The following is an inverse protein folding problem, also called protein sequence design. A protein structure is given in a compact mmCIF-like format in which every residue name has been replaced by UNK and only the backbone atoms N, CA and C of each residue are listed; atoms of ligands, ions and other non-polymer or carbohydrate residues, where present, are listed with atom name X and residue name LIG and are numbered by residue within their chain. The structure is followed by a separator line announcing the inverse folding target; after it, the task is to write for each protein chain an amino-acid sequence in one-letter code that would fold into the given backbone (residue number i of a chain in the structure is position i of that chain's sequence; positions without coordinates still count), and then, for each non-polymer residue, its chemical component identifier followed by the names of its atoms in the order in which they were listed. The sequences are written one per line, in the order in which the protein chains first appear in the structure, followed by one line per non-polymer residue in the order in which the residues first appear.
data_IF_115389052534
#
_entry.id   IF_115389052534
#
_cell.length_a   1.000
_cell.length_b   1.000
_cell.length_c   1.000
_cell.angle_alpha   90.00
_cell.angle_beta   90.00
_cell.angle_gamma   90.00
#
_symmetry.space_group_name_H-M   'P 1'
#
loop_
_entity.id
_entity.type
_entity.pdbx_description
1 polymer ?
#
# COMPACT_ATOMS: atom_id res chain seq x y z
N UNK A 1 -6.30 -11.60 -25.11
CA UNK A 1 -6.74 -10.93 -24.20
C UNK A 1 -6.89 -11.55 -22.80
N UNK A 2 -7.41 -12.69 -22.73
CA UNK A 2 -7.26 -13.42 -21.64
C UNK A 2 -6.33 -13.85 -20.69
N UNK A 3 -4.88 -13.62 -21.13
CA UNK A 3 -3.87 -13.88 -20.57
C UNK A 3 -3.30 -12.88 -19.71
N UNK A 4 -3.64 -11.44 -20.41
CA UNK A 4 -3.20 -9.89 -19.89
C UNK A 4 -3.80 -9.78 -18.07
N UNK A 5 -5.43 -10.49 -19.05
CA UNK A 5 -6.35 -10.25 -17.51
C UNK A 5 -5.91 -11.05 -16.32
N UNK A 6 -5.73 -12.59 -16.54
CA UNK A 6 -4.89 -13.78 -15.12
C UNK A 6 -3.64 -12.64 -14.92
N UNK A 7 -2.75 -12.43 -15.74
CA UNK A 7 -1.64 -11.78 -15.09
C UNK A 7 -1.37 -10.06 -14.15
N UNK A 8 -2.75 -9.30 -14.50
CA UNK A 8 -3.20 -8.42 -13.49
C UNK A 8 -3.12 -8.18 -12.08
N UNK A 9 -3.51 -9.32 -11.36
CA UNK A 9 -2.94 -9.44 -9.91
C UNK A 9 -1.73 -9.52 -8.96
N UNK A 10 -1.60 -10.28 -10.30
CA UNK A 10 0.65 -10.34 -10.09
C UNK A 10 1.16 -8.89 -10.58
N UNK A 11 0.89 -8.38 -11.73
CA UNK A 11 1.59 -7.03 -12.04
C UNK A 11 0.76 -6.06 -11.18
N UNK A 12 -0.21 -5.87 -10.14
CA UNK A 12 -0.57 -4.81 -9.50
C UNK A 12 0.54 -5.58 -7.89
N UNK A 13 0.39 -6.58 -7.68
CA UNK A 13 1.51 -7.18 -6.88
C UNK A 13 2.95 -6.68 -6.70
N UNK A 14 3.14 -6.62 -7.89
CA UNK A 14 4.89 -6.25 -7.89
C UNK A 14 4.54 -4.37 -8.03
N UNK A 15 3.95 -4.08 -8.59
CA UNK A 15 3.94 -2.47 -8.69
C UNK A 15 3.92 -1.83 -6.95
N UNK A 16 2.69 -2.25 -6.41
CA UNK A 16 2.64 -2.10 -4.74
C UNK A 16 4.11 -2.35 -4.36
N UNK A 17 4.89 -3.93 -4.37
CA UNK A 17 5.77 -3.72 -3.78
C UNK A 17 6.85 -3.04 -3.80
N UNK A 18 7.54 -2.69 -5.22
CA UNK A 18 8.07 -1.63 -5.76
C UNK A 18 8.30 -0.37 -5.22
N UNK A 19 6.57 0.05 -5.45
CA UNK A 19 6.21 1.68 -5.09
C UNK A 19 6.65 1.80 -3.56
N UNK A 20 6.41 0.73 -3.04
CA UNK A 20 5.92 0.49 -1.13
C UNK A 20 7.87 0.71 -0.52
N UNK A 21 8.14 -0.09 -1.26
CA UNK A 21 9.90 -0.50 -0.70
C UNK A 21 10.66 1.08 -1.46
N UNK A 22 10.31 1.50 -2.42
CA UNK A 22 11.30 3.00 -2.83
C UNK A 22 10.64 3.48 -2.05
N UNK A 23 9.79 3.76 -1.84
CA UNK A 23 8.54 5.14 -0.65
C UNK A 23 9.33 4.45 1.13
N UNK A 24 9.38 2.89 1.71
CA UNK A 24 10.43 3.43 2.77
C UNK A 24 11.84 3.68 2.58
N UNK A 25 12.35 3.05 1.75
CA UNK A 25 13.32 3.92 1.30
C UNK A 25 14.27 5.04 1.72
N UNK A 26 13.01 6.00 1.22
CA UNK A 26 12.73 7.40 1.30
C UNK A 26 12.75 7.83 2.78
N UNK A 27 12.10 6.93 3.74
CA UNK A 27 11.36 7.39 4.64
C UNK A 27 12.80 6.90 5.75
N UNK A 28 13.34 5.74 5.47
CA UNK A 28 14.64 5.17 6.12
C UNK A 28 15.97 6.23 6.11
N UNK A 29 15.85 7.05 4.67
CA UNK A 29 16.79 7.89 4.39
C UNK A 29 16.46 9.34 5.87
N UNK A 30 15.32 9.38 5.13
CA UNK A 30 14.61 10.67 6.25
C UNK A 30 15.38 10.16 7.87
N UNK A 31 14.67 9.14 8.57
CA UNK A 31 14.43 9.22 9.69
C UNK A 31 15.55 8.35 10.47
N UNK A 32 16.90 7.26 9.83
CA UNK A 32 17.81 6.78 9.92
C UNK A 32 19.33 7.93 9.58
N UNK A 33 19.03 8.12 8.41
CA UNK A 33 20.32 9.05 7.50
C UNK A 33 21.11 7.72 6.36
N UNK A 34 20.20 6.57 6.47
CA UNK A 34 21.13 5.54 5.44
C UNK A 34 20.97 6.38 3.83
N UNK A 35 21.17 4.95 2.75
CA UNK A 35 20.85 5.29 1.98
C UNK A 35 21.14 6.18 0.68
N UNK A 36 22.34 6.99 1.24
CA UNK A 36 22.95 8.02 0.78
C UNK A 36 22.10 9.35 1.32
N UNK A 37 20.98 9.40 1.93
CA UNK A 37 20.02 10.61 2.95
C UNK A 37 21.15 11.15 3.86
N UNK A 38 20.43 12.42 4.33
CA UNK A 38 20.74 12.91 5.44
C UNK A 38 19.51 12.79 6.79
N UNK A 39 19.87 12.33 7.45
CA UNK A 39 18.62 12.07 8.53
C UNK A 39 18.14 13.78 8.94
N UNK A 40 16.66 13.77 8.92
CA UNK A 40 16.39 14.93 9.37
C UNK A 40 16.00 14.96 10.99
N UNK A 41 16.36 16.18 10.85
CA UNK A 41 15.78 16.80 12.91
C UNK A 41 15.03 15.65 13.44
N UNK A 42 14.84 15.12 14.30
CA UNK A 42 13.70 14.48 15.14
C UNK A 42 12.57 15.36 15.44
N UNK A 43 11.21 15.62 14.91
CA UNK A 43 10.09 16.23 15.12
C UNK A 43 10.40 17.77 14.31
N UNK A 44 11.31 18.06 13.16
CA UNK A 44 11.52 18.52 12.08
C UNK A 44 9.90 18.40 11.78
N UNK A 45 9.21 19.66 11.29
CA UNK A 45 8.16 19.88 9.97
C UNK A 45 8.74 20.40 8.88
N UNK A 46 8.18 19.74 8.16
CA UNK A 46 7.82 18.42 7.61
C UNK A 46 8.18 17.14 7.52
N UNK A 47 9.34 17.16 7.11
CA UNK A 47 10.39 16.31 7.10
C UNK A 47 10.78 14.93 7.70
N UNK A 48 10.49 15.57 9.18
CA UNK A 48 10.90 13.80 9.80
C UNK A 48 9.25 13.50 9.71
N UNK A 49 8.37 14.27 9.74
CA UNK A 49 7.04 13.52 10.06
C UNK A 49 6.98 12.90 8.29
N UNK A 50 6.52 13.58 7.36
CA UNK A 50 6.91 12.72 5.95
C UNK A 50 7.99 11.25 6.05
N UNK A 51 8.95 11.47 6.77
CA UNK A 51 10.14 10.28 7.32
C UNK A 51 9.53 9.29 7.40
N UNK A 52 8.55 9.33 8.87
CA UNK A 52 7.87 8.15 9.21
C UNK A 52 6.52 7.59 8.73
N UNK A 53 5.77 8.43 7.84
CA UNK A 53 4.64 7.96 6.88
C UNK A 53 5.70 7.33 6.03
N UNK A 54 6.20 7.73 5.15
CA UNK A 54 7.10 7.14 4.34
C UNK A 54 7.45 5.46 4.63
N UNK A 55 8.12 5.54 5.65
CA UNK A 55 8.78 4.55 6.24
C UNK A 55 7.56 3.67 6.52
N UNK A 56 6.59 3.71 7.19
CA UNK A 56 5.51 3.16 7.92
C UNK A 56 4.67 2.71 6.71
N UNK A 57 4.18 3.50 6.27
CA UNK A 57 3.31 3.58 5.06
C UNK A 57 3.94 2.65 3.95
N UNK A 58 4.89 2.85 3.44
CA UNK A 58 6.02 2.00 2.56
C UNK A 58 6.00 0.93 2.92
N UNK A 59 6.28 0.14 4.33
CA UNK A 59 6.42 -0.95 4.75
C UNK A 59 4.67 -1.65 4.46
N UNK A 60 3.27 -0.97 5.18
CA UNK A 60 2.18 -1.38 4.91
C UNK A 60 1.93 -1.95 3.93
N UNK A 61 1.81 -0.88 2.53
CA UNK A 61 1.91 -1.00 1.86
C UNK A 61 2.85 -2.25 0.68
N UNK A 62 3.60 -1.94 0.79
CA UNK A 62 4.42 -3.39 0.63
C UNK A 62 4.31 -4.44 0.92
N UNK A 63 4.05 -4.64 2.42
CA UNK A 63 3.46 -6.06 2.56
C UNK A 63 1.59 -6.12 2.58
N UNK A 64 1.38 -5.07 1.56
CA UNK A 64 -0.29 -5.29 1.67
C UNK A 64 -0.95 -5.48 2.64
N UNK A 65 -0.85 -5.12 4.09
CA UNK A 65 -1.55 -4.47 5.07
C UNK A 65 -2.29 -3.50 5.23
N UNK A 66 -3.43 -3.22 5.14
CA UNK A 66 -4.47 -2.21 4.96
C UNK A 66 -4.40 -1.94 4.09
N UNK A 67 -3.87 -2.21 2.83
CA UNK A 67 -3.07 -1.33 1.71
C UNK A 67 -3.93 0.10 1.28
N UNK A 68 -5.12 0.11 1.15
CA UNK A 68 -6.19 1.01 0.47
C UNK A 68 -6.50 1.92 1.81
N UNK A 69 -5.97 1.82 3.02
CA UNK A 69 -5.69 2.93 4.14
C UNK A 69 -4.72 3.48 4.08
N UNK A 70 -3.48 2.67 3.92
CA UNK A 70 -2.20 2.84 4.10
C UNK A 70 -1.78 3.81 2.53
N UNK A 71 -1.94 3.32 1.89
CA UNK A 71 -1.90 3.66 0.38
C UNK A 71 -2.57 5.41 0.25
N UNK A 72 -3.90 5.04 1.09
CA UNK A 72 -4.65 6.66 0.94
C UNK A 72 -3.53 7.76 1.54
N UNK A 73 -3.53 7.25 2.58
CA UNK A 73 -2.45 8.17 3.19
C UNK A 73 -1.13 8.75 3.37
N UNK A 74 -0.42 7.68 2.39
CA UNK A 74 0.74 7.80 1.84
C UNK A 74 0.47 8.80 0.52
N UNK A 75 -0.50 8.67 -0.31
CA UNK A 75 -1.07 9.34 -1.36
C UNK A 75 -1.26 10.65 -1.07
N UNK A 76 -2.00 11.29 0.32
CA UNK A 76 -2.32 12.43 0.59
C UNK A 76 -0.96 13.14 1.28
N UNK A 77 -0.25 12.47 2.01
CA UNK A 77 1.07 13.27 2.39
C UNK A 77 1.90 13.54 0.95
N UNK A 78 1.99 12.80 -0.05
CA UNK A 78 2.93 13.16 -0.66
C UNK A 78 1.86 14.60 -2.09
N UNK A 79 0.82 14.31 -1.67
CA UNK A 79 -0.06 15.61 -2.25
C UNK A 79 0.31 16.86 -1.36
N UNK A 80 0.40 16.77 -0.30
CA UNK A 80 0.79 17.70 0.95
C UNK A 80 2.36 18.61 0.18
N UNK A 81 3.38 17.50 0.15
CA UNK A 81 4.31 17.61 -0.32
C UNK A 81 4.46 18.20 -1.60
N UNK A 82 4.17 17.88 -2.60
CA UNK A 82 3.62 18.42 -3.80
C UNK A 82 3.48 20.15 -3.78
N UNK A 83 1.91 20.33 -3.04
CA UNK A 83 1.49 21.64 -2.87
C UNK A 83 1.99 22.82 -2.58
N UNK A 84 2.22 22.23 -0.89
CA UNK A 84 3.11 22.90 0.10
C UNK A 84 4.31 23.50 -0.26
N UNK A 85 5.47 22.06 -0.40
CA UNK A 85 6.82 22.24 -0.19
C UNK A 85 7.53 22.34 -1.49
N UNK A 86 6.64 22.15 -2.85
CA UNK A 86 7.65 21.96 -4.15
C UNK A 86 6.61 23.03 -5.37
N UNK A 87 5.02 22.97 -5.13
CA UNK A 87 4.31 23.83 -5.84
C UNK A 87 4.96 25.14 -6.16
N UNK A 88 5.25 26.32 -4.51
CA UNK A 88 5.77 27.52 -4.12
C UNK A 88 6.67 27.92 -4.97
N UNK A 89 7.90 26.81 -5.77
CA UNK A 89 9.15 27.29 -5.95
C UNK A 89 8.85 27.62 -7.25
N UNK A 90 8.35 26.62 -7.90
CA UNK A 90 7.93 27.07 -9.55
C UNK A 90 6.55 26.01 -10.18
N UNK A 91 6.13 26.94 -11.32
CA UNK A 91 5.28 25.96 -12.04
C UNK A 91 5.28 24.61 -12.41
N UNK A 92 5.87 24.61 -12.53
CA UNK A 92 6.23 23.46 -13.92
C UNK A 92 7.07 22.21 -12.71
N UNK A 93 6.30 20.79 -12.60
CA UNK A 93 6.91 19.73 -11.42
C UNK A 93 9.09 19.38 -11.39
N UNK A 94 9.10 19.53 -12.95
CA UNK A 94 10.21 19.72 -13.78
C UNK A 94 11.38 20.61 -12.98
N UNK A 95 10.55 21.97 -12.72
CA UNK A 95 11.43 23.12 -12.44
C UNK A 95 11.60 23.14 -10.80
N UNK A 96 10.42 22.34 -9.71
CA UNK A 96 10.14 22.44 -8.57
C UNK A 96 10.80 21.37 -7.97
N UNK A 97 11.43 20.31 -8.58
CA UNK A 97 11.90 19.07 -7.80
C UNK A 97 9.91 18.27 -7.68
N UNK A 98 9.38 18.44 -7.71
CA UNK A 98 8.05 18.13 -7.58
C UNK A 98 7.42 16.68 -8.00
N UNK A 99 8.41 16.46 -9.14
CA UNK A 99 7.70 15.55 -9.92
C UNK A 99 7.68 14.14 -9.61
N UNK A 100 8.56 13.23 -8.67
CA UNK A 100 8.58 12.25 -7.33
C UNK A 100 7.08 12.52 -6.88
N UNK A 101 6.82 13.93 -6.26
CA UNK A 101 5.85 14.04 -5.33
C UNK A 101 4.52 13.83 -6.04
N UNK A 102 3.90 14.55 -7.29
CA UNK A 102 2.68 14.19 -7.95
C UNK A 102 3.09 12.81 -8.27
N UNK A 103 4.56 11.70 -8.82
CA UNK A 103 4.26 10.60 -9.38
C UNK A 103 3.96 9.54 -7.90
N UNK A 104 4.46 9.75 -6.68
CA UNK A 104 4.18 8.72 -5.76
C UNK A 104 2.68 9.27 -5.25
N UNK A 105 2.27 10.66 -5.46
CA UNK A 105 1.07 10.65 -5.32
C UNK A 105 -0.05 9.94 -5.85
N UNK A 106 0.09 10.12 -7.00
CA UNK A 106 -0.93 9.38 -7.96
C UNK A 106 -0.39 7.96 -8.09
N UNK A 107 0.82 7.33 -7.83
CA UNK A 107 0.87 6.04 -7.78
C UNK A 107 0.15 5.30 -6.50
N UNK A 108 0.10 5.69 -5.51
CA UNK A 108 -0.49 5.59 -4.39
C UNK A 108 -2.21 5.50 -4.19
N UNK A 109 -2.71 6.96 -5.12
CA UNK A 109 -4.11 6.67 -5.20
C UNK A 109 -4.40 5.60 -5.94
N UNK A 110 -3.89 5.14 -7.48
CA UNK A 110 -3.77 3.71 -8.08
C UNK A 110 -3.97 2.71 -7.08
N UNK A 111 -3.36 2.68 -6.13
CA UNK A 111 -3.06 1.43 -4.94
C UNK A 111 -4.44 0.71 -4.25
N UNK A 112 -4.65 2.68 -4.19
CA UNK A 112 -5.96 2.68 -3.34
C UNK A 112 -7.15 1.98 -3.98
N UNK A 113 -7.44 2.54 -4.90
CA UNK A 113 -8.26 2.45 -6.12
C UNK A 113 -8.21 0.99 -6.30
N UNK A 114 -7.50 0.13 -7.07
CA UNK A 114 -7.06 -0.61 -7.54
C UNK A 114 -7.12 -2.26 -6.42
N UNK A 115 -6.61 -1.75 -5.51
CA UNK A 115 -6.60 -2.62 -4.15
C UNK A 115 -5.71 -3.29 -4.07
N UNK A 116 -5.42 -4.37 -3.29
CA UNK A 116 -4.14 -5.12 -3.21
C UNK A 116 -3.24 -6.07 -3.78
N UNK A 117 -4.19 -6.10 -5.08
CA UNK A 117 -3.61 -7.09 -6.02
C UNK A 117 -3.08 -8.78 -5.16
N UNK A 118 -2.45 -9.87 -5.50
CA UNK A 118 -1.75 -11.13 -5.18
C UNK A 118 -0.83 -10.57 -4.28
N UNK A 119 -0.67 -11.66 -2.96
CA UNK A 119 0.70 -11.89 -2.38
C UNK A 119 0.21 -10.40 -1.20
N UNK A 120 -1.09 -10.31 -0.98
CA UNK A 120 -0.95 -9.15 -0.03
C UNK A 120 -1.75 -10.21 1.20
N UNK A 121 -0.80 -9.46 2.24
CA UNK A 121 -1.10 -10.29 3.75
C UNK A 121 -2.39 -10.39 4.41
N UNK A 122 -3.40 -9.48 4.06
CA UNK A 122 -4.67 -9.37 4.63
C UNK A 122 -5.44 -10.47 3.74
N UNK A 123 -5.06 -10.42 2.68
CA UNK A 123 -5.84 -11.73 1.69
C UNK A 123 -5.18 -13.29 2.08
N UNK A 124 -4.26 -13.76 2.07
CA UNK A 124 -3.89 -14.58 3.02
C UNK A 124 -4.19 -15.25 4.24
N UNK A 125 -4.36 -13.87 5.09
CA UNK A 125 -5.03 -14.33 6.33
C UNK A 125 -6.79 -14.28 6.47
N UNK A 126 -7.13 -13.87 5.03
CA UNK A 126 -8.66 -14.23 5.15
C UNK A 126 -9.14 -15.36 4.46
N UNK A 127 -8.13 -15.76 3.70
CA UNK A 127 -8.24 -17.42 2.92
C UNK A 127 -8.09 -18.54 3.95
N UNK A 128 -7.07 -18.26 5.09
CA UNK A 128 -7.07 -19.13 6.12
C UNK A 128 -8.25 -19.13 7.09
N UNK A 129 -8.44 -18.38 7.87
CA UNK A 129 -9.49 -17.97 8.56
C UNK A 129 -10.82 -18.98 7.70
N UNK A 130 -11.10 -18.61 6.56
CA UNK A 130 -12.05 -19.58 5.88
C UNK A 130 -12.34 -21.00 5.84
N UNK A 131 -10.92 -21.42 5.73
CA UNK A 131 -10.38 -22.45 5.89
C UNK A 131 -10.90 -23.60 7.12
N UNK A 132 -10.97 -22.89 8.07
CA UNK A 132 -10.57 -23.57 9.33
C UNK A 132 -12.53 -23.33 9.69
N UNK A 133 -13.00 -22.57 9.23
CA UNK A 133 -14.95 -22.50 9.75
C UNK A 133 -15.15 -23.91 9.49
N UNK A 134 -15.93 -24.72 10.37
CA UNK A 134 -16.90 -26.05 10.13
C UNK A 134 -17.63 -25.89 9.03
N UNK A 135 -17.89 -26.68 7.82
CA UNK A 135 -18.87 -26.76 6.97
C UNK A 135 -20.29 -27.09 7.96
N UNK A 136 -21.56 -26.41 7.62
CA UNK A 136 -22.57 -26.73 8.42
C UNK A 136 -22.43 -28.40 7.80
N UNK A 137 -22.98 -29.02 8.73
CA UNK A 137 -23.63 -30.15 8.70
C UNK A 137 -24.87 -30.35 8.13
N UNK A 138 -24.74 -30.97 7.05
CA UNK A 138 -25.78 -31.31 5.87
C UNK A 138 -27.01 -31.89 6.80
N UNK A 139 -28.13 -31.35 7.53
CA UNK A 139 -29.13 -32.05 8.05
C UNK A 139 -29.13 -33.79 7.34
N UNK A 140 -28.98 -34.89 8.04
CA UNK A 140 -29.02 -36.14 7.69
C UNK A 140 -29.86 -36.43 7.01
N UNK A 141 -30.49 -36.35 5.28
CA UNK A 141 -31.76 -36.65 4.88
C UNK A 141 -31.62 -37.84 4.85
N UNK A 142 -30.97 -39.18 6.23
CA UNK A 142 -31.62 -40.55 6.35
C UNK A 142 -32.15 -41.00 7.72
N UNK A 143 -33.45 -40.32 7.49
CA UNK A 143 -34.37 -41.14 8.76
C UNK A 143 -35.26 -42.32 7.69
N UNK A 144 -35.16 -42.97 7.24
CA UNK A 144 -35.68 -44.19 6.95
C UNK A 144 -36.25 -44.79 8.65
N UNK A 145 -37.74 -44.99 8.97
CA UNK A 145 -38.22 -45.95 9.61
C UNK A 145 -38.44 -45.57 10.89
N UNK A 146 -39.41 -45.12 11.65
CA UNK A 146 -40.43 -46.05 11.96
C UNK A 146 -41.54 -46.29 11.90
N UNK A 147 -42.19 -46.66 10.78
CA UNK A 147 -43.68 -47.33 10.47
C UNK A 147 -43.89 -48.87 11.19
N UNK A 148 -44.45 -48.71 12.85
CA UNK A 148 -45.07 -49.69 13.11
C UNK A 148 -46.84 -49.24 13.52
#
# INVERSE_FOLDING_TARGET
MKFIESARPYVLALFRIVVGLLFACNGAAKIFGVLGGGAMPFGSWPGWYAGVIELVGGVLVMLGLGTRIAALVCSGEMAYAYFVVHQPKALWPIQNDGELSALYSWAFLLIAVMGPGAWALDAISARARDRERPRPQEPSENNPLTTH
#
